data_IF_491534620814
#
_entry.id   IF_491534620814
#
_cell.length_a   1.000
_cell.length_b   1.000
_cell.length_c   1.000
_cell.angle_alpha   90.00
_cell.angle_beta   90.00
_cell.angle_gamma   90.00
#
_symmetry.space_group_name_H-M   'P 1'
#
loop_
_entity.id
_entity.type
_entity.pdbx_description
1 polymer ?
#
# COMPACT_ATOMS: atom_id res chain seq x y z
N UNK A 1 -18.42 38.46 -6.83
CA UNK A 1 -17.86 38.14 -5.08
C UNK A 1 -18.06 36.83 -5.17
N UNK A 2 -16.20 35.79 -4.57
CA UNK A 2 -16.17 34.34 -4.71
C UNK A 2 -17.09 33.62 -3.22
N UNK A 3 -16.96 32.45 -4.21
CA UNK A 3 -16.36 30.93 -2.99
C UNK A 3 -16.06 30.09 -3.72
N UNK A 4 -14.84 29.94 -3.75
CA UNK A 4 -13.93 28.54 -4.75
C UNK A 4 -14.40 27.19 -3.98
N UNK A 5 -14.45 27.11 -5.75
CA UNK A 5 -14.52 25.74 -5.68
C UNK A 5 -13.36 24.46 -5.66
N UNK A 6 -13.66 24.39 -4.42
CA UNK A 6 -12.34 22.97 -3.72
C UNK A 6 -11.92 21.75 -4.21
N UNK A 7 -11.41 21.71 -5.64
CA UNK A 7 -10.91 20.58 -6.30
C UNK A 7 -10.76 19.77 -5.01
N UNK A 8 -11.79 18.74 -4.49
CA UNK A 8 -12.09 17.93 -3.92
C UNK A 8 -10.95 16.73 -4.85
N UNK A 9 -9.55 16.69 -4.36
CA UNK A 9 -8.71 15.52 -4.50
C UNK A 9 -9.11 14.37 -4.06
N UNK A 10 -9.69 13.61 -4.97
CA UNK A 10 -10.88 12.56 -4.38
C UNK A 10 -9.42 11.21 -3.77
N UNK A 11 -9.33 10.86 -3.04
CA UNK A 11 -8.34 9.90 -2.28
C UNK A 11 -9.62 8.60 -2.18
N UNK A 12 -8.53 8.02 -3.00
CA UNK A 12 -8.85 6.58 -3.00
C UNK A 12 -8.31 5.78 -2.32
N UNK A 13 -9.12 4.07 -1.94
CA UNK A 13 -7.99 3.36 -1.14
C UNK A 13 -7.91 2.16 -2.62
N UNK A 14 -6.80 1.84 -2.66
CA UNK A 14 -6.28 0.25 -3.48
C UNK A 14 -6.17 -0.88 -2.10
N UNK A 15 -6.61 -2.00 -2.73
CA UNK A 15 -6.04 -3.23 -2.07
C UNK A 15 -4.92 -3.73 -3.18
N UNK A 16 -4.00 -5.19 -3.24
CA UNK A 16 -3.08 -5.84 -3.70
C UNK A 16 -3.02 -7.08 -2.94
N UNK A 17 -3.63 -8.07 -3.82
CA UNK A 17 -3.76 -9.29 -3.06
C UNK A 17 -4.10 -10.30 -3.95
N UNK A 18 -4.57 -11.87 -4.23
CA UNK A 18 -4.75 -12.82 -4.64
C UNK A 18 -6.22 -12.48 -4.69
N UNK A 19 -6.67 -12.66 -6.35
CA UNK A 19 -8.00 -12.23 -6.58
C UNK A 19 -9.02 -12.60 -5.98
N UNK A 20 -9.23 -13.89 -5.38
CA UNK A 20 -10.05 -14.89 -4.44
C UNK A 20 -10.10 -13.83 -3.19
N UNK A 21 -9.35 -13.31 -2.89
CA UNK A 21 -9.20 -11.94 -1.45
C UNK A 21 -9.30 -10.74 -1.94
N UNK A 22 -9.33 -10.43 -3.26
CA UNK A 22 -9.69 -8.88 -3.14
C UNK A 22 -10.82 -8.96 -3.41
N UNK A 23 -11.22 -9.32 -4.44
CA UNK A 23 -12.47 -9.34 -5.52
C UNK A 23 -13.91 -8.62 -4.41
N UNK A 24 -14.28 -9.08 -3.62
CA UNK A 24 -15.22 -8.87 -2.04
C UNK A 24 -14.76 -7.52 -1.71
N UNK A 25 -13.89 -6.93 -2.15
CA UNK A 25 -13.31 -5.17 -1.53
C UNK A 25 -13.80 -4.31 -2.32
N UNK A 26 -13.89 -4.71 -3.69
CA UNK A 26 -14.30 -3.77 -4.69
C UNK A 26 -15.88 -3.25 -4.92
N UNK A 27 -16.50 -3.91 -3.67
CA UNK A 27 -18.23 -3.49 -3.51
C UNK A 27 -18.36 -2.92 -2.79
N UNK A 28 -17.35 -1.85 -1.62
CA UNK A 28 -16.67 -1.30 -0.43
C UNK A 28 -16.13 -0.13 -1.19
N UNK A 29 -16.04 0.00 -2.76
CA UNK A 29 -15.27 1.42 -3.45
C UNK A 29 -13.68 0.95 -3.26
N UNK A 30 -12.95 0.03 -2.79
CA UNK A 30 -11.90 -0.34 -2.90
C UNK A 30 -11.40 -0.28 -3.97
N UNK A 31 -10.34 -0.18 -5.02
CA UNK A 31 -9.96 -0.60 -6.01
C UNK A 31 -9.17 -1.56 -5.85
N UNK A 32 -9.16 -3.13 -6.78
CA UNK A 32 -8.94 -4.07 -6.16
C UNK A 32 -7.59 -4.58 -7.68
N UNK A 33 -6.08 -4.86 -7.29
CA UNK A 33 -4.95 -5.19 -7.88
C UNK A 33 -4.70 -6.58 -7.84
N UNK A 34 -5.31 -7.45 -8.67
CA UNK A 34 -5.17 -8.80 -8.00
C UNK A 34 -3.49 -8.98 -8.66
N UNK A 35 -2.71 -9.39 -7.16
CA UNK A 35 -1.47 -10.46 -7.56
C UNK A 35 -1.31 -11.93 -7.07
N UNK A 36 -0.47 -12.66 -7.16
CA UNK A 36 -0.49 -14.23 -7.24
C UNK A 36 1.34 -14.31 -6.17
N UNK A 37 1.97 -13.29 -6.82
CA UNK A 37 2.94 -13.16 -6.83
C UNK A 37 3.97 -12.10 -6.22
N UNK A 38 4.96 -11.77 -5.22
CA UNK A 38 5.65 -11.28 -4.85
C UNK A 38 5.97 -10.07 -5.92
N UNK A 39 6.28 -10.34 -7.11
CA UNK A 39 7.25 -9.34 -8.54
C UNK A 39 6.10 -8.73 -8.61
N UNK A 40 4.52 -9.70 -8.55
CA UNK A 40 3.60 -8.85 -9.33
C UNK A 40 2.94 -7.75 -8.53
N UNK A 41 3.34 -8.54 -6.89
CA UNK A 41 2.58 -7.41 -5.87
C UNK A 41 3.70 -5.53 -5.74
N UNK A 42 4.51 -6.28 -6.19
CA UNK A 42 5.61 -5.05 -6.61
C UNK A 42 5.51 -4.02 -7.65
N UNK A 43 5.02 -4.86 -8.82
CA UNK A 43 4.28 -4.58 -9.99
C UNK A 43 3.25 -3.11 -9.61
N UNK A 44 2.56 -4.23 -9.28
CA UNK A 44 1.29 -3.07 -8.68
C UNK A 44 1.41 -1.84 -7.57
N UNK A 45 1.92 -2.30 -6.75
CA UNK A 45 2.74 -1.22 -5.84
C UNK A 45 3.50 -0.05 -6.34
N UNK A 46 4.16 0.03 -7.27
CA UNK A 46 4.89 0.75 -8.48
C UNK A 46 3.34 1.54 -9.26
N UNK A 47 3.03 0.86 -10.08
CA UNK A 47 1.96 1.37 -10.68
C UNK A 47 0.97 2.00 -10.16
N UNK A 48 0.53 1.93 -8.84
CA UNK A 48 -0.18 2.84 -7.48
C UNK A 48 0.40 3.60 -7.43
N UNK A 49 1.97 3.98 -6.99
CA UNK A 49 3.03 5.24 -6.72
C UNK A 49 2.40 6.15 -7.81
N UNK A 50 3.38 5.61 -8.61
CA UNK A 50 3.32 6.27 -9.83
C UNK A 50 2.31 7.22 -10.56
N UNK A 51 1.04 6.34 -10.31
CA UNK A 51 -0.34 6.88 -10.70
C UNK A 51 -0.78 7.88 -9.21
N UNK A 52 -0.48 8.26 -7.98
CA UNK A 52 -0.65 8.93 -7.44
C UNK A 52 0.52 10.27 -6.81
N UNK A 53 1.65 9.93 -7.32
CA UNK A 53 2.55 11.17 -7.59
C UNK A 53 2.42 12.08 -8.67
N UNK A 54 1.70 11.52 -9.76
CA UNK A 54 1.24 12.30 -11.05
C UNK A 54 0.28 13.15 -10.74
N UNK A 55 0.60 14.42 -11.01
CA UNK A 55 -0.19 15.34 -10.96
C UNK A 55 -1.28 15.61 -12.10
N UNK A 56 -1.57 15.08 -13.12
CA UNK A 56 -2.64 15.15 -14.06
C UNK A 56 -3.13 13.84 -13.51
N UNK A 57 -3.55 13.02 -13.04
CA UNK A 57 -4.04 11.93 -12.22
C UNK A 57 -5.17 12.51 -11.57
N UNK A 58 -6.67 12.28 -12.02
CA UNK A 58 -7.87 12.65 -10.92
C UNK A 58 -7.76 12.02 -9.94
N UNK A 59 -7.90 11.11 -9.47
CA UNK A 59 -8.24 10.17 -8.34
C UNK A 59 -6.52 9.71 -7.70
N UNK A 60 -6.09 9.82 -6.56
CA UNK A 60 -4.80 10.01 -5.85
C UNK A 60 -5.31 8.83 -5.03
N UNK A 61 -4.09 7.58 -4.75
CA UNK A 61 -4.41 6.82 -3.90
C UNK A 61 -3.85 6.88 -2.50
N UNK A 62 -4.75 7.31 -1.25
CA UNK A 62 -4.18 7.87 0.00
C UNK A 62 -3.55 6.30 0.70
N UNK A 63 -4.41 4.91 0.74
CA UNK A 63 -3.98 4.13 1.17
C UNK A 63 -3.86 2.58 0.42
N UNK A 64 -2.97 1.92 0.28
CA UNK A 64 -2.42 0.71 -0.76
C UNK A 64 -2.53 -0.35 0.31
N UNK A 65 -3.67 -1.27 0.32
CA UNK A 65 -3.19 -2.35 1.29
C UNK A 65 -2.65 -3.78 0.46
N UNK A 66 -1.96 -4.24 0.88
CA UNK A 66 -0.92 -5.31 0.76
C UNK A 66 -1.08 -7.04 1.36
N UNK A 67 -1.66 -8.12 0.84
CA UNK A 67 -1.45 -9.30 1.58
C UNK A 67 0.16 -9.18 1.91
N UNK A 68 0.26 -9.72 3.39
CA UNK A 68 1.62 -9.60 3.83
C UNK A 68 2.48 -10.60 3.54
N UNK A 69 1.92 -11.65 2.88
CA UNK A 69 2.80 -13.08 2.46
C UNK A 69 3.41 -12.97 1.12
N UNK A 70 2.99 -11.76 0.25
CA UNK A 70 3.28 -11.72 -0.93
C UNK A 70 4.41 -10.38 -0.81
N UNK A 71 4.69 -9.84 0.47
CA UNK A 71 5.47 -8.70 0.60
C UNK A 71 7.10 -9.35 1.11
N UNK A 72 6.17 -10.29 1.53
CA UNK A 72 7.50 -10.86 2.82
C UNK A 72 8.50 -11.57 1.74
N UNK A 73 7.93 -11.81 0.38
CA UNK A 73 9.20 -12.48 -0.93
C UNK A 73 9.59 -11.78 -1.20
N UNK A 74 9.08 -10.22 -1.45
CA UNK A 74 10.00 -8.84 -2.49
C UNK A 74 11.27 -8.59 -1.12
N UNK A 75 11.96 -8.02 -2.38
CA UNK A 75 13.65 -7.39 -2.06
C UNK A 75 13.25 -6.52 -0.95
N UNK A 76 13.85 -6.52 -0.31
CA UNK A 76 13.07 -5.12 0.91
C UNK A 76 14.09 -3.94 0.80
N UNK A 77 15.03 -3.77 -0.13
CA UNK A 77 15.08 -2.78 -0.72
C UNK A 77 14.18 -1.81 -2.12
N UNK A 78 14.02 -3.10 -2.50
CA UNK A 78 13.10 -2.66 -4.06
C UNK A 78 11.83 -1.64 -3.13
N UNK A 79 11.03 -2.75 -2.29
CA UNK A 79 9.88 -2.55 -1.40
C UNK A 79 10.08 -0.82 -0.54
N UNK A 80 11.18 -0.97 -0.18
CA UNK A 80 11.34 0.40 0.48
C UNK A 80 11.62 1.50 0.14
N UNK A 81 11.89 1.81 -1.84
CA UNK A 81 12.20 2.70 -2.07
C UNK A 81 10.55 2.87 -3.04
N UNK A 82 9.82 1.94 -3.14
CA UNK A 82 8.24 1.95 -3.59
C UNK A 82 7.28 2.51 -2.62
N UNK A 83 7.70 2.14 -1.31
CA UNK A 83 6.90 2.68 -0.13
C UNK A 83 7.28 4.09 0.40
N UNK A 84 8.73 4.39 0.15
CA UNK A 84 9.19 5.52 0.56
C UNK A 84 8.26 6.86 -0.18
N UNK A 85 8.59 7.98 0.79
CA UNK A 85 7.28 9.16 0.83
C UNK A 85 5.90 8.79 1.39
N UNK A 86 5.32 10.47 1.21
CA UNK A 86 4.17 10.84 2.04
C UNK A 86 2.56 10.08 1.33
N UNK A 87 3.00 9.35 0.40
CA UNK A 87 1.65 8.82 -0.18
C UNK A 87 2.15 7.83 -1.56
N UNK A 88 1.41 6.87 -1.55
CA UNK A 88 0.28 6.08 -0.82
C UNK A 88 1.08 5.71 0.25
N UNK A 89 -0.03 5.74 1.37
CA UNK A 89 0.25 4.73 2.51
C UNK A 89 0.10 3.60 2.33
N UNK A 90 0.88 3.09 2.82
CA UNK A 90 1.04 1.08 2.37
C UNK A 90 0.92 0.37 3.60
N UNK A 91 -0.07 -0.42 3.42
CA UNK A 91 -0.86 -1.28 5.00
C UNK A 91 -0.75 -2.98 4.52
N UNK A 92 -0.07 -3.43 5.56
CA UNK A 92 0.00 -4.38 5.41
C UNK A 92 -1.01 -5.26 5.77
N UNK A 93 -1.97 -6.12 5.32
CA UNK A 93 -2.90 -7.10 6.07
C UNK A 93 -2.26 -8.71 5.86
N UNK A 94 -3.00 -9.63 6.74
CA UNK A 94 -2.69 -10.59 6.63
C UNK A 94 -3.18 -11.40 5.68
N UNK A 95 -2.69 -12.52 5.62
CA UNK A 95 -3.20 -13.72 4.32
C UNK A 95 -4.44 -14.25 4.95
N UNK A 96 -4.80 -15.09 4.39
CA UNK A 96 -5.82 -16.22 4.52
C UNK A 96 -5.20 -17.45 5.85
N UNK A 97 -3.91 -17.66 5.58
CA UNK A 97 -3.36 -17.92 6.60
C UNK A 97 -3.15 -17.78 7.79
N UNK A 98 -3.14 -16.39 7.79
CA UNK A 98 -3.23 -15.71 9.37
C UNK A 98 -1.75 -14.59 8.88
N UNK A 99 -1.57 -14.09 10.09
CA UNK A 99 -0.39 -13.30 9.62
C UNK A 99 0.95 -14.21 9.51
N UNK A 100 1.74 -13.54 8.56
CA UNK A 100 3.45 -13.59 8.65
C UNK A 100 4.27 -13.02 9.78
N UNK A 101 4.12 -12.38 10.50
CA UNK A 101 4.69 -11.71 11.74
C UNK A 101 5.34 -9.87 10.56
N UNK A 102 5.75 -10.07 9.32
CA UNK A 102 6.02 -9.19 8.81
C UNK A 102 5.07 -8.02 8.75
N UNK A 103 4.44 -7.55 9.45
CA UNK A 103 3.70 -6.13 9.59
C UNK A 103 4.28 -5.90 10.79
N UNK A 104 4.44 -6.62 12.04
CA UNK A 104 4.81 -6.35 13.55
C UNK A 104 6.59 -6.18 13.01
N UNK A 105 7.30 -6.90 12.75
CA UNK A 105 8.91 -6.83 12.12
C UNK A 105 9.04 -5.30 11.65
N UNK A 106 7.85 -4.72 10.30
CA UNK A 106 8.27 -3.63 10.04
C UNK A 106 7.72 -2.38 10.74
N UNK A 107 6.80 -2.75 12.12
CA UNK A 107 6.63 -2.30 12.97
C UNK A 107 7.50 -1.48 13.86
N UNK A 108 8.37 -3.02 14.11
CA UNK A 108 9.57 -2.39 15.12
C UNK A 108 10.53 -1.85 14.16
N UNK A 109 11.04 -1.97 13.01
CA UNK A 109 12.36 -1.71 12.40
C UNK A 109 11.50 -0.12 11.97
N UNK A 110 10.15 -0.07 11.77
CA UNK A 110 10.37 1.59 11.96
C UNK A 110 10.36 2.92 13.41
N UNK A 111 9.71 2.07 14.40
CA UNK A 111 9.94 1.84 15.72
C UNK A 111 11.92 2.39 15.31
N UNK A 112 12.49 1.54 15.29
CA UNK A 112 14.02 1.86 15.36
C UNK A 112 14.52 2.92 14.95
N UNK A 113 14.11 2.75 13.20
CA UNK A 113 14.33 4.10 12.77
C UNK A 113 13.96 5.17 13.04
N UNK A 114 12.92 5.41 13.55
CA UNK A 114 12.81 7.14 14.50
C UNK A 114 13.14 6.93 15.82
N UNK A 115 13.31 6.10 16.52
CA UNK A 115 14.34 6.07 18.08
C UNK A 115 16.00 5.57 18.10
N UNK A 116 16.41 5.13 17.48
CA UNK A 116 17.65 5.34 17.09
C UNK A 116 18.50 4.18 18.40
N UNK A 117 17.01 3.24 18.72
CA UNK A 117 17.55 2.13 20.02
C UNK A 117 16.70 0.81 19.64
N UNK A 118 17.20 -0.19 19.66
CA UNK A 118 16.45 -1.54 19.38
C UNK A 118 15.25 -1.74 20.38
N UNK A 119 13.81 -1.45 20.27
CA UNK A 119 12.80 -2.19 20.78
C UNK A 119 11.99 -3.13 21.33
N UNK A 120 12.15 -3.75 21.83
CA UNK A 120 11.66 -5.15 22.34
C UNK A 120 10.40 -5.80 21.59
#
# INVERSE_FOLDING_TARGET
>A
MSTNNKKSSEYKIAIVGPEDTVSGFKALGVDSFPASTADEALTQLKKIKEHTLNPDSGAKYAVVCVIEDLVSLVDQHEYAKVVDGPLPAVVLLPGTEGSSGFAVERLRSLAEKAIGASVI
#
